data_IF_786521959933
#
_entry.id   IF_786521959933
#
_cell.length_a   1.000
_cell.length_b   1.000
_cell.length_c   1.000
_cell.angle_alpha   90.00
_cell.angle_beta   90.00
_cell.angle_gamma   90.00
#
_symmetry.space_group_name_H-M   'P 1'
#
loop_
_entity.id
_entity.type
_entity.pdbx_description
1 polymer ?
#
# COMPACT_ATOMS: atom_id res chain seq x y z
N UNK A 1 -12.86 4.32 16.73
CA UNK A 1 -11.96 4.97 17.00
C UNK A 1 -11.45 5.72 18.17
N UNK A 2 -12.67 6.23 18.58
CA UNK A 2 -12.18 6.95 20.29
C UNK A 2 -12.01 5.93 21.44
N UNK A 3 -12.71 4.57 21.31
CA UNK A 3 -12.09 3.36 22.21
C UNK A 3 -10.60 2.91 22.01
N UNK A 4 -10.60 2.91 20.51
CA UNK A 4 -9.24 2.31 20.36
C UNK A 4 -7.99 2.90 20.78
N UNK A 5 -7.95 4.68 20.27
CA UNK A 5 -6.67 5.59 21.14
C UNK A 5 -6.82 5.79 22.85
N UNK A 6 -7.83 5.25 23.56
CA UNK A 6 -7.85 5.28 24.75
C UNK A 6 -7.35 3.64 25.23
N UNK A 7 -7.42 3.01 24.74
CA UNK A 7 -6.85 1.59 25.00
C UNK A 7 -5.44 1.54 24.76
N UNK A 8 -5.55 2.37 23.84
CA UNK A 8 -3.88 2.43 23.11
C UNK A 8 -3.03 3.41 22.59
N UNK A 9 -2.69 4.67 24.05
CA UNK A 9 -2.46 5.08 23.94
C UNK A 9 -0.91 5.63 22.84
N UNK A 10 -0.22 4.51 22.64
CA UNK A 10 1.04 4.39 21.46
C UNK A 10 0.40 3.43 20.65
N UNK A 11 0.65 3.63 19.63
CA UNK A 11 0.63 4.53 18.77
C UNK A 11 -0.70 6.31 19.30
N UNK A 12 -1.96 5.23 20.03
CA UNK A 12 -2.38 6.82 19.88
C UNK A 12 -3.27 6.12 18.75
N UNK A 13 -4.45 7.94 18.24
CA UNK A 13 -4.86 8.29 17.22
C UNK A 13 -3.39 8.75 15.95
N UNK A 14 -3.72 8.23 14.52
CA UNK A 14 -2.85 8.81 13.58
C UNK A 14 -3.79 8.87 12.20
N UNK A 15 -3.46 9.72 11.16
CA UNK A 15 -4.46 9.80 10.38
C UNK A 15 -4.27 8.59 9.32
N UNK A 16 -5.00 8.48 8.72
CA UNK A 16 -5.20 7.13 8.06
C UNK A 16 -5.52 6.04 8.81
N UNK A 17 -5.58 6.13 10.13
CA UNK A 17 -6.19 4.48 10.72
C UNK A 17 -7.53 4.61 10.20
N UNK A 18 -8.27 5.51 10.59
CA UNK A 18 -10.03 5.95 10.52
C UNK A 18 -10.11 4.76 8.80
N UNK A 19 -8.95 5.61 8.12
CA UNK A 19 -9.16 4.50 6.71
C UNK A 19 -8.98 2.94 6.30
N UNK A 20 -8.11 2.66 7.23
CA UNK A 20 -8.29 1.07 7.69
C UNK A 20 -9.57 0.56 8.10
N UNK A 21 -10.27 1.14 9.56
CA UNK A 21 -11.12 0.86 9.89
C UNK A 21 -12.38 0.71 9.02
N UNK A 22 -12.73 1.66 8.13
CA UNK A 22 -13.69 1.53 7.28
C UNK A 22 -13.88 0.32 6.64
N UNK A 23 -13.43 -0.24 5.79
CA UNK A 23 -14.14 -1.40 5.30
C UNK A 23 -14.13 -2.79 6.39
N UNK A 24 -13.46 -2.77 7.15
CA UNK A 24 -13.55 -3.68 8.40
C UNK A 24 -15.42 -3.49 8.70
N UNK A 25 -15.20 -1.79 9.38
CA UNK A 25 -16.79 -1.96 9.81
C UNK A 25 -17.83 -1.90 8.91
N UNK A 26 -17.38 -1.65 7.36
CA UNK A 26 -18.35 -2.23 6.27
C UNK A 26 -18.98 -3.40 6.36
N UNK A 27 -17.81 -4.36 6.51
CA UNK A 27 -18.24 -5.79 6.24
C UNK A 27 -18.89 -6.16 7.81
N UNK A 28 -18.53 -6.02 8.79
CA UNK A 28 -18.91 -6.55 9.85
C UNK A 28 -20.14 -5.94 10.29
N UNK A 29 -20.70 -4.69 10.14
CA UNK A 29 -22.06 -3.79 10.71
C UNK A 29 -22.36 -3.43 11.88
N UNK A 30 -20.91 -4.33 12.60
CA UNK A 30 -21.24 -4.28 14.24
C UNK A 30 -19.95 -3.76 15.08
N UNK A 31 -20.50 -2.46 15.33
CA UNK A 31 -18.86 -2.03 16.12
C UNK A 31 -18.16 -2.49 16.92
N UNK A 32 -18.43 -3.30 17.53
CA UNK A 32 -17.95 -4.31 18.68
C UNK A 32 -17.04 -5.30 17.69
N UNK A 33 -18.03 -5.83 17.30
CA UNK A 33 -16.81 -7.00 16.38
C UNK A 33 -15.67 -6.26 15.41
N UNK A 34 -15.60 -4.88 14.91
CA UNK A 34 -14.69 -4.21 14.24
C UNK A 34 -13.79 -4.07 15.02
N UNK A 35 -14.29 -3.19 16.41
CA UNK A 35 -13.60 -2.68 17.25
C UNK A 35 -12.15 -4.06 17.68
N UNK A 36 -12.66 -5.44 17.76
CA UNK A 36 -11.79 -6.42 17.93
C UNK A 36 -10.91 -6.76 16.67
N UNK A 37 -11.64 -6.95 15.68
CA UNK A 37 -11.11 -7.15 14.17
C UNK A 37 -9.98 -5.74 14.28
N UNK A 38 -10.17 -4.44 14.01
CA UNK A 38 -9.43 -3.49 14.13
C UNK A 38 -8.01 -3.32 15.22
N UNK A 39 -8.41 -3.83 15.84
CA UNK A 39 -7.19 -3.85 17.42
C UNK A 39 -6.67 -5.07 16.55
N UNK A 40 -7.32 -6.67 16.28
CA UNK A 40 -6.34 -7.42 15.31
C UNK A 40 -5.23 -6.79 14.37
N UNK A 41 -5.84 -6.35 13.55
CA UNK A 41 -5.05 -5.64 12.63
C UNK A 41 -3.71 -4.77 12.74
N UNK A 42 -4.49 -3.93 13.68
CA UNK A 42 -3.30 -3.03 14.14
C UNK A 42 -2.14 -3.51 15.02
N UNK A 43 -2.26 -4.96 15.93
CA UNK A 43 -0.98 -5.84 16.33
C UNK A 43 -0.68 -6.35 15.92
N UNK A 44 -1.48 -6.95 14.61
CA UNK A 44 -0.49 -7.74 13.80
C UNK A 44 0.24 -7.31 12.67
N UNK A 45 0.06 -6.63 12.16
CA UNK A 45 0.65 -5.46 10.73
C UNK A 45 0.92 -4.03 10.96
N UNK A 46 -0.27 -3.16 11.11
CA UNK A 46 -0.19 -1.90 10.98
C UNK A 46 0.76 -0.95 12.08
N UNK A 47 0.77 -1.81 13.38
CA UNK A 47 1.03 -0.70 14.96
C UNK A 47 2.16 -0.09 14.22
N UNK A 48 3.44 -0.86 13.65
CA UNK A 48 4.43 0.00 13.47
C UNK A 48 4.65 0.82 11.99
N UNK A 49 3.71 1.02 11.32
CA UNK A 49 3.80 1.95 10.44
C UNK A 49 3.14 3.10 10.84
N UNK A 50 2.25 3.25 12.09
CA UNK A 50 2.19 4.07 12.52
C UNK A 50 2.56 5.22 13.88
N UNK A 51 4.06 4.39 14.14
CA UNK A 51 4.95 4.73 14.74
C UNK A 51 5.42 6.13 14.84
N UNK A 52 6.05 6.92 16.03
CA UNK A 52 6.20 7.87 15.63
C UNK A 52 7.73 8.31 15.16
N UNK A 53 8.54 7.16 15.27
CA UNK A 53 9.72 6.92 14.80
C UNK A 53 9.72 6.93 12.86
N UNK A 54 8.44 6.41 12.17
CA UNK A 54 8.25 6.55 10.95
C UNK A 54 9.37 4.96 10.54
N UNK A 55 9.94 4.09 11.14
CA UNK A 55 10.94 3.44 11.12
C UNK A 55 10.50 2.24 10.18
N UNK A 56 9.63 1.74 10.38
CA UNK A 56 8.84 0.59 9.12
C UNK A 56 8.54 1.26 7.92
N UNK A 57 7.68 2.22 7.80
CA UNK A 57 7.34 3.06 6.67
C UNK A 57 8.91 3.53 6.05
N UNK A 58 9.38 3.95 6.44
CA UNK A 58 10.82 4.07 5.14
C UNK A 58 11.62 2.94 4.99
N UNK A 59 11.72 1.90 5.91
CA UNK A 59 12.10 0.65 5.67
C UNK A 59 11.34 -0.14 4.38
N UNK A 60 10.17 -0.06 4.05
CA UNK A 60 8.73 0.02 2.94
C UNK A 60 9.23 0.82 1.74
N UNK A 61 9.30 1.84 1.71
CA UNK A 61 10.49 3.10 1.09
C UNK A 61 11.47 2.96 -0.12
N UNK A 62 12.62 2.18 0.94
CA UNK A 62 13.43 2.02 0.97
C UNK A 62 13.90 0.50 -0.46
N UNK A 63 13.34 -0.52 0.29
CA UNK A 63 12.60 -1.98 -0.70
C UNK A 63 11.83 -1.77 -1.69
N UNK A 64 10.83 -0.79 -1.91
CA UNK A 64 10.04 -0.37 -2.93
C UNK A 64 10.56 0.22 -3.69
N UNK A 65 11.74 1.08 -3.45
CA UNK A 65 12.25 1.87 -4.24
C UNK A 65 13.90 0.52 -5.19
N UNK A 66 13.89 -0.33 -4.52
CA UNK A 66 15.09 -1.16 -5.15
C UNK A 66 14.77 -2.19 -5.83
N UNK A 67 13.41 -2.25 -5.24
CA UNK A 67 12.62 -3.42 -6.23
C UNK A 67 11.78 -2.29 -7.67
N UNK A 68 11.13 -1.50 -7.54
CA UNK A 68 10.82 -1.01 -8.20
C UNK A 68 12.09 -0.75 -9.43
N UNK A 69 13.33 -0.15 -9.04
CA UNK A 69 14.35 0.08 -10.31
C UNK A 69 14.53 -1.15 -10.93
N UNK A 70 14.40 -2.50 -10.44
CA UNK A 70 15.17 -3.78 -10.75
C UNK A 70 13.55 -4.25 -11.68
N UNK A 71 12.66 -3.60 -11.33
CA UNK A 71 11.49 -4.25 -12.25
C UNK A 71 11.52 -3.33 -13.29
N UNK A 72 11.21 -1.81 -13.65
CA UNK A 72 11.23 -0.88 -14.43
C UNK A 72 12.03 0.48 -14.22
N UNK A 73 12.97 0.04 -14.56
CA UNK A 73 13.95 0.85 -14.55
C UNK A 73 13.65 2.65 -14.73
N UNK A 74 13.15 2.23 -16.31
CA UNK A 74 12.37 3.29 -16.90
C UNK A 74 11.49 4.38 -16.30
N UNK A 75 10.41 3.72 -16.34
CA UNK A 75 9.50 4.20 -15.33
C UNK A 75 9.83 4.77 -14.12
N UNK A 76 10.96 3.72 -13.25
CA UNK A 76 11.39 4.64 -12.20
C UNK A 76 11.89 5.58 -12.65
N UNK A 77 13.10 6.14 -13.28
CA UNK A 77 13.91 7.22 -13.92
C UNK A 77 13.02 8.28 -14.04
N UNK A 78 11.44 8.01 -14.87
CA UNK A 78 10.89 9.22 -15.26
C UNK A 78 9.88 9.93 -13.66
N UNK A 79 9.73 9.05 -12.43
CA UNK A 79 9.19 9.30 -11.67
C UNK A 79 10.40 9.85 -10.31
N UNK A 80 11.63 9.34 -10.43
CA UNK A 80 12.23 9.35 -9.43
C UNK A 80 13.38 10.87 -9.33
N UNK A 81 13.58 11.48 -10.92
CA UNK A 81 13.94 12.87 -11.44
C UNK A 81 13.45 13.99 -10.58
N UNK A 82 12.58 13.38 -9.01
CA UNK A 82 12.14 14.35 -8.70
C UNK A 82 12.06 14.07 -7.16
N UNK A 83 13.33 14.04 -6.51
CA UNK A 83 13.60 13.36 -5.39
C UNK A 83 12.56 13.77 -4.10
N UNK A 84 12.54 15.43 -4.08
CA UNK A 84 11.76 15.82 -2.89
C UNK A 84 10.34 15.37 -2.44
N UNK A 85 9.30 14.88 -3.50
CA UNK A 85 8.14 14.67 -2.44
C UNK A 85 7.28 13.66 -3.11
N UNK A 86 8.03 12.46 -2.54
CA UNK A 86 7.30 10.88 -3.00
C UNK A 86 6.30 10.88 -1.71
N UNK A 87 5.25 11.80 -1.50
CA UNK A 87 4.41 11.62 -0.78
C UNK A 87 3.15 10.64 -0.79
N UNK A 88 3.13 10.47 -2.12
CA UNK A 88 2.03 9.52 -2.81
C UNK A 88 2.59 8.32 -2.57
N UNK A 89 3.85 7.90 -2.45
CA UNK A 89 4.44 6.80 -2.28
C UNK A 89 4.18 6.20 -0.69
N UNK A 90 4.03 7.21 0.19
CA UNK A 90 4.25 7.10 1.64
C UNK A 90 2.51 6.93 1.67
N UNK A 91 1.99 7.75 1.37
CA UNK A 91 0.20 6.90 1.69
C UNK A 91 -0.07 5.72 0.95
N UNK A 92 0.43 5.11 0.05
CA UNK A 92 0.60 4.16 -0.96
C UNK A 92 1.01 3.19 -0.16
N UNK A 93 2.13 2.64 0.30
CA UNK A 93 2.56 2.38 1.78
C UNK A 93 1.45 2.03 2.72
N UNK A 94 1.09 3.15 3.26
CA UNK A 94 0.80 3.61 4.55
C UNK A 94 -0.68 2.49 4.81
N UNK A 95 -1.65 3.05 3.58
CA UNK A 95 -3.09 2.67 3.39
C UNK A 95 -3.15 1.29 2.73
N UNK A 96 -2.27 0.68 2.50
CA UNK A 96 -2.40 -0.63 1.41
C UNK A 96 -2.30 -0.16 -0.26
N UNK A 97 -2.26 0.93 -0.85
CA UNK A 97 -3.48 1.11 -1.66
C UNK A 97 -4.86 1.63 -1.62
N UNK A 98 -5.25 1.44 -1.00
CA UNK A 98 -7.23 1.66 -0.83
C UNK A 98 -7.33 3.15 -1.80
N UNK A 99 -6.50 3.89 -1.43
CA UNK A 99 -7.37 5.27 -2.10
C UNK A 99 -7.00 5.07 -3.38
N UNK A 100 -6.28 4.55 -4.11
CA UNK A 100 -6.12 3.85 -5.25
C UNK A 100 -7.10 3.22 -6.03
N UNK A 101 -8.45 2.53 -5.72
CA UNK A 101 -9.34 2.08 -5.96
C UNK A 101 -10.88 2.63 -5.53
N UNK A 102 -11.20 3.42 -6.95
CA UNK A 102 -12.83 3.89 -6.81
C UNK A 102 -14.02 2.88 -6.58
N UNK A 103 -14.14 1.90 -7.30
CA UNK A 103 -14.95 0.76 -6.30
C UNK A 103 -14.74 0.25 -5.24
N UNK A 104 -15.70 0.39 -4.41
CA UNK A 104 -15.65 -0.19 -3.05
C UNK A 104 -15.02 -1.87 -2.84
N UNK A 105 -15.85 -2.23 -3.59
CA UNK A 105 -15.39 -3.89 -3.76
C UNK A 105 -13.85 -4.20 -4.02
N UNK A 106 -13.55 -3.17 -5.01
CA UNK A 106 -11.82 -3.60 -5.69
C UNK A 106 -10.89 -3.33 -4.53
N UNK A 107 -11.41 -2.52 -3.41
CA UNK A 107 -10.62 -1.97 -1.87
C UNK A 107 -10.94 -3.37 -1.14
N UNK A 108 -12.19 -4.20 -0.81
CA UNK A 108 -11.70 -4.72 0.18
C UNK A 108 -11.14 -6.28 -0.41
N UNK A 109 -11.56 -6.36 -2.59
CA UNK A 109 -10.57 -7.00 -2.84
C UNK A 109 -8.69 -6.99 -2.63
N UNK A 110 -8.16 -6.12 -2.49
CA UNK A 110 -7.02 -5.50 -2.48
C UNK A 110 -6.79 -5.78 -1.32
N UNK A 111 -7.35 -5.39 -0.05
CA UNK A 111 -6.43 -5.91 0.81
C UNK A 111 -6.98 -6.92 1.75
N UNK A 112 -7.89 -7.82 1.33
CA UNK A 112 -8.04 -9.29 1.88
C UNK A 112 -6.83 -9.77 1.07
N UNK A 113 -6.29 -9.28 -0.40
CA UNK A 113 -4.87 -10.07 -0.47
C UNK A 113 -4.21 -9.63 0.06
N UNK A 114 -3.84 -8.43 -0.13
CA UNK A 114 -2.44 -7.93 1.16
C UNK A 114 -2.52 -8.45 1.93
N UNK A 115 -3.97 -8.68 3.20
CA UNK A 115 -3.70 -9.29 4.35
C UNK A 115 -3.11 -10.71 4.37
N UNK A 116 -3.51 -11.23 3.50
CA UNK A 116 -3.24 -12.80 3.11
C UNK A 116 -2.03 -12.84 3.21
N UNK A 117 -1.49 -12.14 2.34
CA UNK A 117 0.06 -12.44 1.82
C UNK A 117 1.03 -11.56 3.07
N UNK A 118 0.85 -10.87 3.93
CA UNK A 118 1.01 -10.00 5.14
C UNK A 118 1.29 -11.01 6.43
N UNK A 119 0.13 -11.90 6.30
CA UNK A 119 -0.19 -12.49 7.61
C UNK A 119 0.82 -14.11 7.90
N UNK A 120 1.42 -14.18 6.54
CA UNK A 120 2.24 -15.84 6.44
C UNK A 120 3.65 -15.71 7.56
N UNK A 121 2.77 -16.84 7.84
CA UNK A 121 3.47 -17.30 9.58
C UNK A 121 5.39 -17.62 9.50
N UNK A 122 5.68 -17.88 8.37
CA UNK A 122 7.11 -18.85 7.84
C UNK A 122 8.30 -17.57 7.50
N UNK A 123 8.52 -16.54 8.52
CA UNK A 123 9.61 -16.21 9.01
C UNK A 123 10.15 -15.46 10.18
N UNK A 124 11.61 -15.62 9.89
CA UNK A 124 12.09 -15.16 11.17
C UNK A 124 12.48 -13.32 10.97
N UNK A 125 12.17 -12.90 12.07
CA UNK A 125 11.84 -11.30 12.86
C UNK A 125 12.04 -10.67 11.94
N UNK A 126 13.62 -10.12 10.63
CA UNK A 126 14.23 -9.02 9.91
C UNK A 126 13.39 -9.53 8.64
N UNK A 127 13.19 -11.19 8.16
CA UNK A 127 12.76 -11.72 6.73
C UNK A 127 10.96 -11.36 6.67
N UNK A 128 10.71 -11.38 8.28
CA UNK A 128 9.22 -11.36 8.27
C UNK A 128 8.52 -9.63 8.11
N UNK A 129 9.56 -8.76 8.23
CA UNK A 129 9.05 -7.52 8.02
C UNK A 129 9.45 -7.24 6.78
N UNK A 130 10.40 -7.54 6.27
CA UNK A 130 10.18 -7.41 4.90
C UNK A 130 9.15 -8.33 3.77
N UNK A 131 9.05 -9.20 4.45
CA UNK A 131 7.64 -10.37 3.43
C UNK A 131 6.40 -10.13 3.56
N UNK A 132 6.10 -9.20 4.93
CA UNK A 132 4.84 -8.49 4.96
C UNK A 132 4.74 -6.98 3.81
N UNK A 133 5.83 -6.78 3.88
CA UNK A 133 5.28 -5.14 2.92
C UNK A 133 5.43 -5.96 1.25
N UNK A 134 6.36 -6.94 0.88
CA UNK A 134 6.14 -7.30 -0.51
C UNK A 134 4.68 -7.12 -1.04
N UNK A 135 4.20 -7.75 -0.65
CA UNK A 135 2.78 -8.10 -1.87
C UNK A 135 2.40 -6.37 -2.24
N UNK A 136 2.05 -5.67 -0.65
CA UNK A 136 2.17 -4.11 -1.16
C UNK A 136 2.73 -3.44 -1.67
N UNK A 137 4.10 -3.41 -1.85
CA UNK A 137 5.12 -3.23 -3.08
C UNK A 137 4.81 -3.39 -4.28
N UNK A 138 4.26 -4.57 -4.77
CA UNK A 138 4.16 -5.42 -5.74
C UNK A 138 2.75 -4.81 -6.47
N UNK A 139 1.70 -4.48 -5.58
CA UNK A 139 0.42 -3.76 -5.93
C UNK A 139 0.58 -2.59 -6.20
N UNK A 140 1.75 -1.73 -5.58
CA UNK A 140 1.99 -0.15 -5.72
C UNK A 140 2.45 -0.27 -7.29
N UNK A 141 3.89 -1.28 -7.23
CA UNK A 141 4.47 -1.37 -8.95
C UNK A 141 3.52 -1.60 -10.17
N UNK A 142 2.61 -2.04 -9.67
CA UNK A 142 1.35 -2.71 -10.09
C UNK A 142 0.17 -2.13 -11.20
N UNK A 143 -0.09 -0.81 -10.06
CA UNK A 143 -0.81 0.69 -10.35
C UNK A 143 0.49 0.82 -11.18
N UNK A 144 1.53 1.63 -10.95
CA UNK A 144 2.30 2.50 -12.03
C UNK A 144 2.58 1.90 -13.09
N UNK A 145 2.57 0.62 -13.25
CA UNK A 145 2.74 -0.22 -14.14
C UNK A 145 1.38 -0.34 -15.33
N UNK A 146 0.25 -0.36 -14.32
CA UNK A 146 -1.29 0.22 -15.49
C UNK A 146 -0.81 1.20 -16.30
N UNK A 147 -0.09 2.37 -15.47
CA UNK A 147 -0.58 3.43 -15.79
C UNK A 147 0.73 4.12 -16.52
N UNK A 148 1.57 2.89 -17.04
CA UNK A 148 2.91 3.26 -17.38
C UNK A 148 2.96 4.49 -18.93
N UNK A 149 2.20 4.35 -19.70
CA UNK A 149 1.79 4.75 -21.16
C UNK A 149 1.96 6.59 -20.81
N UNK A 150 0.80 6.74 -19.46
CA UNK A 150 0.46 8.22 -19.51
C UNK A 150 1.40 8.53 -18.45
N UNK A 151 2.02 7.80 -17.78
CA UNK A 151 3.46 8.80 -17.32
C UNK A 151 4.40 8.89 -17.59
N UNK A 152 4.72 8.09 -18.46
CA UNK A 152 5.94 8.41 -19.39
C UNK A 152 5.34 9.31 -20.52
N UNK A 153 4.40 9.65 -20.85
CA UNK A 153 3.68 10.77 -21.78
C UNK A 153 3.52 12.32 -21.08
N UNK A 154 3.66 12.31 -19.61
CA UNK A 154 3.96 13.60 -19.12
C UNK A 154 5.19 14.38 -19.59
N UNK A 155 4.51 15.52 -19.67
CA UNK A 155 6.29 16.31 -20.38
C UNK A 155 7.05 17.16 -19.43
N UNK A 156 5.90 17.31 -18.01
CA UNK A 156 6.74 17.88 -17.06
C UNK A 156 6.68 17.49 -15.62
N UNK A 157 6.84 18.15 -14.57
CA UNK A 157 6.92 17.87 -12.81
C UNK A 157 5.32 18.40 -13.19
N UNK A 158 4.68 19.08 -13.59
CA UNK A 158 3.78 19.36 -13.09
C UNK A 158 2.61 18.68 -13.86
N UNK A 159 2.48 18.03 -14.36
CA UNK A 159 2.12 16.99 -15.51
C UNK A 159 1.85 16.15 -14.13
N UNK A 160 3.45 15.11 -13.61
CA UNK A 160 3.22 14.19 -12.79
C UNK A 160 2.56 14.27 -11.52
N UNK A 161 2.74 15.78 -11.04
CA UNK A 161 2.08 16.10 -10.49
C UNK A 161 0.94 16.05 -9.90
N UNK A 162 0.09 16.48 -11.03
CA UNK A 162 -1.07 16.41 -11.31
C UNK A 162 -1.80 15.06 -11.15
N UNK A 163 -1.14 14.28 -12.21
CA UNK A 163 -1.74 12.90 -11.85
C UNK A 163 -1.14 12.25 -10.42
N UNK A 164 -0.65 12.60 -9.64
CA UNK A 164 -0.69 11.65 -8.75
C UNK A 164 -1.20 12.41 -7.20
N UNK A 165 -1.56 13.91 -7.69
CA UNK A 165 -2.41 14.71 -6.44
C UNK A 165 -3.52 14.84 -7.00
N UNK A 166 -4.15 15.66 -8.20
CA UNK A 166 -5.37 15.48 -8.41
C UNK A 166 -5.86 14.34 -9.01
N UNK A 167 -6.96 14.53 -7.66
CA UNK A 167 -7.72 13.09 -7.13
C UNK A 167 -8.96 12.85 -8.32
N UNK A 168 -8.67 13.56 -9.93
CA UNK A 168 -9.58 13.00 -10.45
C UNK A 168 -9.82 11.49 -10.92
N UNK A 169 -11.37 11.22 -10.45
CA UNK A 169 -11.69 9.88 -10.35
C UNK A 169 -11.36 9.37 -11.86
N UNK A 170 -11.34 10.12 -12.55
CA UNK A 170 -11.37 9.74 -14.05
C UNK A 170 -10.05 8.99 -14.63
N UNK A 171 -8.84 9.43 -14.09
CA UNK A 171 -7.58 8.42 -14.23
C UNK A 171 -7.18 7.29 -13.45
N UNK A 172 -8.18 7.12 -12.28
CA UNK A 172 -8.41 6.04 -11.89
C UNK A 172 -9.43 4.82 -12.30
N UNK A 173 -10.38 5.45 -12.85
CA UNK A 173 -11.80 4.21 -13.38
C UNK A 173 -11.26 3.66 -14.38
N UNK A 174 -9.70 4.06 -15.05
CA UNK A 174 -9.36 2.80 -16.57
C UNK A 174 -8.99 2.04 -15.82
N UNK A 175 -8.38 2.27 -14.58
CA UNK A 175 -7.19 1.14 -14.20
C UNK A 175 -8.04 -0.32 -14.21
N UNK A 176 -7.69 -1.62 -14.38
CA UNK A 176 -8.31 -3.02 -14.26
C UNK A 176 -7.68 -3.24 -12.70
N UNK A 177 -7.99 -3.61 -11.77
CA UNK A 177 -7.74 -4.23 -10.61
C UNK A 177 -7.72 -5.39 -11.07
N UNK A 178 -8.13 -5.92 -11.76
CA UNK A 178 -7.80 -7.93 -12.15
C UNK A 178 -6.54 -7.46 -12.82
N UNK A 179 -5.91 -6.76 -13.72
CA UNK A 179 -4.39 -6.69 -14.10
C UNK A 179 -3.82 -6.37 -12.94
N UNK A 180 -3.95 -5.61 -12.33
CA UNK A 180 -3.11 -4.87 -11.16
C UNK A 180 -2.80 -6.31 -10.16
N UNK A 181 -3.83 -6.76 -9.82
CA UNK A 181 -3.81 -8.14 -8.98
C UNK A 181 -2.83 -9.18 -9.81
N UNK A 182 -3.34 -9.51 -11.04
CA UNK A 182 -2.77 -10.69 -11.16
C UNK A 182 -1.33 -10.15 -11.68
N UNK A 183 -0.74 -8.73 -12.22
CA UNK A 183 0.80 -8.34 -12.14
C UNK A 183 1.68 -8.83 -10.92
N UNK A 184 0.64 -8.18 -10.09
CA UNK A 184 0.92 -7.95 -8.50
C UNK A 184 1.32 -9.63 -7.69
N UNK A 185 1.00 -10.73 -7.64
CA UNK A 185 0.93 -12.00 -7.54
C UNK A 185 2.09 -12.56 -8.41
N UNK A 186 1.94 -12.31 -10.24
CA UNK A 186 2.94 -13.17 -10.79
C UNK A 186 4.40 -12.69 -10.43
N UNK A 187 4.10 -10.92 -9.99
CA UNK A 187 5.72 -10.83 -9.26
C UNK A 187 6.00 -11.29 -7.62
N UNK A 188 5.36 -11.20 -6.95
CA UNK A 188 5.29 -12.21 -5.78
C UNK A 188 5.87 -13.83 -5.82
N UNK A 189 5.05 -14.45 -6.49
CA UNK A 189 5.83 -15.42 -7.00
C UNK A 189 6.91 -15.74 -7.74
N UNK A 190 7.12 -14.89 -8.23
CA UNK A 190 8.71 -15.25 -9.12
C UNK A 190 9.66 -14.67 -8.03
N UNK A 191 9.08 -13.67 -7.22
CA UNK A 191 10.07 -12.94 -5.90
C UNK A 191 10.56 -14.28 -5.07
N UNK A 192 9.21 -14.78 -4.64
CA UNK A 192 9.50 -15.89 -3.62
C UNK A 192 10.60 -17.06 -4.19
N UNK A 193 10.23 -17.65 -5.63
CA UNK A 193 11.05 -18.59 -6.21
C UNK A 193 12.21 -18.42 -6.47
N UNK A 194 12.87 -17.39 -6.49
CA UNK A 194 14.21 -16.48 -6.58
C UNK A 194 15.14 -16.70 -5.20
N UNK A 195 14.37 -16.79 -4.31
CA UNK A 195 15.23 -17.24 -2.70
C UNK A 195 14.98 -18.44 -2.40
N UNK A 196 14.35 -19.83 -3.27
CA UNK A 196 14.82 -21.01 -2.94
C UNK A 196 15.95 -21.14 -3.39
#
# INVERSE_FOLDING_TARGET
MMTYSVYHPSPGYSQGMTDMLTPIFYVLMNECLSYFAFCSLMTRYMSSLFDRDQTEIYRRIRLFTSIFRSIDNELWNKIHFHEEDNFYIYRWLLLDCKREFSQFDHVLRVLELVWIHTMSPLADSQAKSNARSLFTIFVCISILQEDRRIILSCSNEEDLHKYFFSSSSSSRSHRSTKRILQRAQLYYSNYKASQK
#
